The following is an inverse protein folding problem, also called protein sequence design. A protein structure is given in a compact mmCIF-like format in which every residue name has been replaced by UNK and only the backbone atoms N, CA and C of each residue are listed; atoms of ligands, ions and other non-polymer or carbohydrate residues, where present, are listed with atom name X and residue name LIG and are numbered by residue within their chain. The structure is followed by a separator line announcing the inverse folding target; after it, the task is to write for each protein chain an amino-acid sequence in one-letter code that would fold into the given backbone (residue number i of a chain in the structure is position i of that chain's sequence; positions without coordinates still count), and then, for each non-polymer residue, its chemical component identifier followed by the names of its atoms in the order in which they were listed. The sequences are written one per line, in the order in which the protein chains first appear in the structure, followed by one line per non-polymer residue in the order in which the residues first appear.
data_IF_176065714709
#
_entry.id   IF_176065714709
#
_cell.length_a   1.000
_cell.length_b   1.000
_cell.length_c   1.000
_cell.angle_alpha   90.00
_cell.angle_beta   90.00
_cell.angle_gamma   90.00
#
_symmetry.space_group_name_H-M   'P 1'
#
loop_
_entity.id
_entity.type
_entity.pdbx_description
1 polymer ?
#
# COMPACT_ATOMS: atom_id res chain seq x y z
N UNK A 1 -14.16 -8.54 -19.37
CA UNK A 1 -12.36 -7.86 -18.93
C UNK A 1 -13.23 -7.00 -17.62
N UNK A 2 -13.15 -7.13 -16.61
CA UNK A 2 -13.27 -6.12 -15.10
C UNK A 2 -12.40 -5.19 -15.17
N UNK A 3 -12.73 -4.08 -14.35
CA UNK A 3 -11.80 -2.96 -14.50
C UNK A 3 -10.78 -2.89 -14.12
N UNK A 4 -10.36 -3.98 -13.03
CA UNK A 4 -9.22 -4.19 -12.42
C UNK A 4 -8.48 -4.66 -13.40
N UNK A 5 -8.42 -5.79 -13.92
CA UNK A 5 -7.68 -6.44 -15.26
C UNK A 5 -7.34 -5.40 -16.46
N UNK A 6 -7.83 -4.57 -16.56
CA UNK A 6 -8.12 -3.42 -17.84
C UNK A 6 -7.08 -2.47 -17.33
N UNK A 7 -7.43 -2.27 -15.96
CA UNK A 7 -6.56 -0.86 -15.74
C UNK A 7 -5.04 -1.54 -15.18
N UNK A 8 -4.81 -2.84 -14.60
CA UNK A 8 -3.49 -3.56 -15.03
C UNK A 8 -2.61 -3.37 -16.36
N UNK A 9 -3.04 -3.60 -17.09
CA UNK A 9 -3.02 -4.00 -18.62
C UNK A 9 -2.91 -2.61 -19.25
N UNK A 10 -3.32 -1.56 -18.73
CA UNK A 10 -2.91 -0.13 -18.87
C UNK A 10 -2.13 0.48 -18.45
N UNK A 11 -1.43 0.14 -17.19
CA UNK A 11 -0.55 0.77 -16.37
C UNK A 11 -0.83 1.45 -15.40
N UNK A 12 -2.40 1.81 -15.35
CA UNK A 12 -3.52 3.04 -14.69
C UNK A 12 -3.42 2.50 -12.99
N UNK A 13 -2.37 3.11 -12.28
CA UNK A 13 -2.68 2.17 -11.14
C UNK A 13 -3.08 3.69 -10.16
N UNK A 14 -3.79 4.75 -10.51
CA UNK A 14 -4.23 5.22 -10.30
C UNK A 14 -5.56 5.26 -8.61
N UNK A 15 -6.38 4.57 -9.65
CA UNK A 15 -7.28 3.48 -9.15
C UNK A 15 -7.04 2.62 -8.05
N UNK A 16 -5.85 1.53 -7.81
CA UNK A 16 -5.15 1.39 -6.94
C UNK A 16 -4.58 2.15 -5.90
N UNK A 17 -3.97 2.67 -5.84
CA UNK A 17 -3.44 4.23 -4.79
C UNK A 17 -5.03 4.92 -4.24
N UNK A 18 -6.19 5.20 -5.13
CA UNK A 18 -7.19 5.69 -4.67
C UNK A 18 -7.97 5.00 -3.53
N UNK A 19 -7.80 3.29 -3.77
CA UNK A 19 -8.32 2.18 -2.86
C UNK A 19 -7.55 2.03 -1.68
N UNK A 20 -6.14 2.12 -1.81
CA UNK A 20 -5.70 2.47 -0.85
C UNK A 20 -6.08 3.80 0.31
N UNK A 21 -6.21 5.23 -0.25
CA UNK A 21 -5.87 6.37 0.53
C UNK A 21 -7.50 6.18 1.04
N UNK A 22 -8.19 6.01 0.56
CA UNK A 22 -10.08 5.74 1.06
C UNK A 22 -10.27 4.22 2.04
N UNK A 23 -9.19 3.62 1.94
CA UNK A 23 -9.28 2.25 2.90
C UNK A 23 -10.31 0.99 2.29
N UNK A 24 -10.77 1.15 1.17
CA UNK A 24 -11.19 0.20 0.39
C UNK A 24 -10.14 -0.85 -0.04
N UNK A 25 -10.36 -1.95 1.29
CA UNK A 25 -9.31 -2.85 1.42
C UNK A 25 -9.93 -4.42 0.33
N UNK A 26 -10.82 -4.23 0.72
CA UNK A 26 -11.79 -5.31 -0.94
C UNK A 26 -10.79 -5.32 -2.11
N UNK A 27 -11.05 -3.89 -2.69
CA UNK A 27 -10.74 -3.27 -4.02
C UNK A 27 -9.11 -3.38 -4.15
N UNK A 28 -8.37 -3.06 -2.93
CA UNK A 28 -7.01 -3.02 -2.36
C UNK A 28 -6.83 -4.86 -2.87
N UNK A 29 -7.67 -5.82 -2.12
CA UNK A 29 -7.07 -7.11 -2.31
C UNK A 29 -7.25 -7.85 -3.99
N UNK A 30 -8.44 -7.27 -4.54
CA UNK A 30 -8.89 -7.51 -5.63
C UNK A 30 -7.74 -7.36 -6.63
N UNK A 31 -7.23 -5.84 -6.56
CA UNK A 31 -6.48 -5.44 -7.34
C UNK A 31 -4.78 -6.02 -7.51
N UNK A 32 -4.42 -6.62 -5.97
CA UNK A 32 -3.19 -7.35 -5.99
C UNK A 32 -3.34 -9.08 -5.92
N UNK A 33 -4.55 -9.34 -5.84
CA UNK A 33 -5.10 -10.71 -6.76
C UNK A 33 -5.00 -10.95 -7.98
N UNK A 34 -5.27 -10.08 -8.76
CA UNK A 34 -4.83 -9.59 -10.59
C UNK A 34 -3.74 -9.47 -10.39
N UNK A 35 -2.66 -9.25 -9.70
CA UNK A 35 -1.59 -8.80 -10.49
C UNK A 35 -1.01 -7.34 -10.50
N UNK A 36 -1.91 -6.37 -9.59
CA UNK A 36 -0.96 -5.04 -9.15
C UNK A 36 0.16 -5.87 -8.32
N UNK A 37 1.04 -4.93 -8.84
CA UNK A 37 2.09 -4.80 -7.72
C UNK A 37 2.52 -4.12 -6.76
N UNK A 38 3.24 -4.72 -5.32
CA UNK A 38 2.34 -4.16 -4.15
C UNK A 38 3.67 -3.85 -3.91
N UNK A 39 4.96 -3.42 -5.05
CA UNK A 39 6.65 -2.66 -4.76
C UNK A 39 6.54 -1.80 -5.48
N UNK A 40 6.08 -1.82 -6.53
CA UNK A 40 6.12 -0.88 -7.69
C UNK A 40 5.72 0.29 -7.42
N UNK A 41 6.62 1.29 -7.79
CA UNK A 41 5.68 3.00 -7.70
C UNK A 41 5.20 3.33 -8.40
N UNK A 42 3.77 3.83 -7.67
CA UNK A 42 2.39 4.25 -8.32
C UNK A 42 2.68 5.96 -7.60
N UNK A 43 2.59 6.86 -9.05
CA UNK A 43 2.57 7.76 -8.64
C UNK A 43 3.26 9.06 -7.89
N UNK A 44 4.67 8.25 -8.01
CA UNK A 44 6.03 8.56 -7.45
C UNK A 44 6.32 7.91 -6.56
N UNK A 45 5.48 7.20 -5.73
CA UNK A 45 5.77 6.41 -4.31
C UNK A 45 5.28 5.02 -4.24
N UNK A 46 6.16 4.45 -3.27
CA UNK A 46 5.51 3.01 -3.03
C UNK A 46 4.21 2.63 -2.58
N UNK A 47 3.09 2.14 -3.10
CA UNK A 47 2.00 1.51 -2.29
C UNK A 47 2.20 1.72 -0.82
N UNK A 48 2.85 1.01 -0.09
CA UNK A 48 3.21 1.46 1.37
C UNK A 48 3.12 2.42 1.88
N UNK A 49 3.77 3.39 0.97
CA UNK A 49 3.94 4.80 1.50
C UNK A 49 2.27 5.47 1.66
N UNK A 50 1.75 5.07 1.06
CA UNK A 50 0.37 5.79 0.54
C UNK A 50 -0.70 4.62 1.80
N UNK A 51 -0.39 3.42 1.84
CA UNK A 51 -1.35 2.97 3.13
C UNK A 51 -0.76 3.40 4.84
N UNK A 52 0.31 3.93 4.53
CA UNK A 52 1.12 4.41 6.44
C UNK A 52 0.56 5.92 6.23
N UNK A 53 0.73 6.54 5.55
CA UNK A 53 0.30 8.26 5.48
C UNK A 53 -1.33 8.44 5.56
N UNK A 54 -2.18 7.34 4.77
CA UNK A 54 -3.32 7.56 5.56
C UNK A 54 -3.99 6.40 6.07
N UNK A 55 -2.96 6.12 7.50
CA UNK A 55 -3.66 5.05 8.39
C UNK A 55 -4.39 3.81 7.82
N UNK A 56 -3.97 3.12 6.74
CA UNK A 56 -4.96 1.95 5.95
C UNK A 56 -4.29 0.74 6.15
N UNK A 57 -4.02 0.69 7.92
CA UNK A 57 -3.18 -0.63 8.14
C UNK A 57 -3.87 -1.66 7.71
N UNK A 58 -5.33 -2.00 7.12
CA UNK A 58 -5.59 -3.18 5.90
C UNK A 58 -4.58 -3.23 5.12
N UNK A 59 -4.66 -2.56 4.58
CA UNK A 59 -3.74 -1.82 2.97
C UNK A 59 -2.36 -2.30 3.21
N UNK A 60 -1.47 -2.17 4.72
CA UNK A 60 -0.41 -2.37 4.85
C UNK A 60 -0.07 -3.76 5.13
N UNK A 61 -1.06 -4.33 5.60
CA UNK A 61 -1.18 -5.91 5.83
C UNK A 61 -1.44 -6.45 4.10
N UNK A 62 -2.21 -6.13 3.45
CA UNK A 62 -2.30 -6.41 1.92
C UNK A 62 -1.05 -6.51 1.82
N UNK A 63 -0.49 -5.28 1.67
CA UNK A 63 0.47 -5.35 0.84
C UNK A 63 2.12 -5.77 1.10
N UNK A 64 2.54 -5.73 2.75
CA UNK A 64 3.07 -7.00 2.98
C UNK A 64 3.20 -8.50 2.26
N UNK A 65 1.51 -9.35 2.96
CA UNK A 65 1.16 -10.52 2.21
C UNK A 65 1.75 -10.75 0.73
N UNK A 66 1.59 -9.37 0.12
CA UNK A 66 1.84 -9.46 -1.68
C UNK A 66 3.21 -8.84 -2.02
N UNK A 67 4.35 -8.99 -0.76
CA UNK A 67 5.92 -8.82 -0.80
C UNK A 67 6.11 -7.54 -0.62
N UNK A 68 5.23 -6.72 -0.42
CA UNK A 68 6.47 -5.47 0.04
C UNK A 68 6.58 -5.69 1.38
N UNK A 69 7.61 -4.78 1.47
CA UNK A 69 9.09 -4.99 2.97
C UNK A 69 8.86 -3.89 3.88
N UNK A 70 8.64 -4.31 5.26
CA UNK A 70 8.78 -3.18 5.96
C UNK A 70 9.89 -3.71 6.63
N UNK A 71 10.69 -2.75 6.96
CA UNK A 71 12.13 -2.44 7.71
C UNK A 71 12.43 -1.21 8.69
N UNK A 72 13.63 -0.85 9.02
CA UNK A 72 13.91 -0.03 10.21
C UNK A 72 14.44 1.17 9.16
N UNK A 73 14.88 0.71 8.25
CA UNK A 73 15.76 1.64 7.61
C UNK A 73 14.28 2.26 6.38
N UNK A 74 13.25 1.91 6.10
CA UNK A 74 12.23 2.23 5.64
C UNK A 74 11.50 3.30 6.36
N UNK A 75 11.44 3.05 7.69
CA UNK A 75 10.56 3.22 8.98
C UNK A 75 11.20 4.75 8.97
N UNK A 76 12.72 4.75 9.26
CA UNK A 76 14.10 5.83 8.96
C UNK A 76 14.01 6.50 8.14
N UNK A 77 13.50 5.98 7.26
CA UNK A 77 13.89 7.34 5.72
C UNK A 77 12.41 8.30 5.67
N UNK A 78 10.99 7.82 6.08
CA UNK A 78 9.96 8.07 5.72
C UNK A 78 8.78 9.07 7.33
N UNK A 79 9.62 8.80 8.52
CA UNK A 79 9.13 8.81 9.60
C UNK A 79 8.14 10.48 10.15
N UNK A 80 8.82 10.89 9.31
CA UNK A 80 8.21 12.81 9.89
C UNK A 80 7.03 12.75 9.00
N UNK A 81 6.72 11.89 7.88
CA UNK A 81 5.72 11.59 7.25
C UNK A 81 4.17 10.80 7.69
N UNK A 82 4.76 10.03 8.67
CA UNK A 82 3.65 9.22 9.50
C UNK A 82 3.23 9.94 10.64
N UNK A 83 1.83 9.17 11.42
CA UNK A 83 1.43 9.98 12.19
C UNK A 83 1.79 8.88 13.24
N UNK A 84 1.70 9.39 14.60
CA UNK A 84 1.56 8.63 15.78
C UNK A 84 0.95 7.24 15.42
N UNK A 85 -0.46 7.17 15.24
CA UNK A 85 -1.38 5.92 14.92
C UNK A 85 -0.15 4.76 14.14
N UNK A 86 0.53 5.30 13.22
CA UNK A 86 1.03 4.64 12.06
C UNK A 86 2.19 3.78 12.65
N UNK A 87 2.99 4.65 13.35
CA UNK A 87 4.07 4.24 13.82
C UNK A 87 4.09 3.21 14.90
N UNK A 88 3.28 3.84 15.89
CA UNK A 88 2.70 2.91 16.76
C UNK A 88 2.63 1.80 16.07
N UNK A 89 1.21 1.25 15.25
CA UNK A 89 1.34 0.05 14.40
C UNK A 89 2.54 -0.45 13.66
N UNK A 90 3.49 0.04 13.32
CA UNK A 90 4.57 -0.24 12.97
C UNK A 90 5.38 -0.83 13.83
N UNK A 91 5.56 -0.10 14.72
CA UNK A 91 6.65 -0.91 15.85
C UNK A 91 6.02 -2.11 16.11
N UNK A 92 4.45 -2.13 16.23
CA UNK A 92 4.13 -3.51 16.61
C UNK A 92 4.18 -4.99 15.85
N UNK A 93 4.67 -4.14 14.87
CA UNK A 93 4.62 -5.69 13.47
C UNK A 93 6.60 -5.85 13.77
N UNK A 94 7.25 -5.30 13.91
CA UNK A 94 8.81 -5.44 14.10
C UNK A 94 9.51 -5.98 15.11
N UNK A 95 8.85 -7.11 15.38
CA UNK A 95 8.88 -7.65 16.66
C UNK A 95 9.86 -8.54 17.12
#
# INVERSE_FOLDING_TARGET
MDRVSADIRQGVNKRFINAICNHNNELVLEYLKNGMSATKECMGEEPMFYAITHNNFGAILLLLKYGAILDKEYLEEYNKDFSKEALKFLSSLLK
#
